data_IF_744860470900
#
_entry.id   IF_744860470900
#
_cell.length_a   1.000
_cell.length_b   1.000
_cell.length_c   1.000
_cell.angle_alpha   90.00
_cell.angle_beta   90.00
_cell.angle_gamma   90.00
#
_symmetry.space_group_name_H-M   'P 1'
#
loop_
_entity.id
_entity.type
_entity.pdbx_description
1 polymer ?
#
# COMPACT_ATOMS: atom_id res chain seq x y z
N UNK A 1 -33.92 -34.80 9.72
CA UNK A 1 -33.53 -33.41 8.91
C UNK A 1 -32.14 -33.58 7.81
N UNK A 2 -32.56 -33.02 6.70
CA UNK A 2 -31.44 -32.61 5.94
C UNK A 2 -30.75 -31.53 6.21
N UNK A 3 -28.93 -31.91 6.34
CA UNK A 3 -28.37 -30.49 6.44
C UNK A 3 -27.52 -30.38 4.83
N UNK A 4 -27.86 -29.23 4.16
CA UNK A 4 -26.71 -28.84 3.03
C UNK A 4 -25.73 -28.46 3.67
N UNK A 5 -24.18 -29.00 2.76
CA UNK A 5 -22.85 -29.09 3.64
C UNK A 5 -21.88 -28.65 2.09
N UNK A 6 -20.99 -28.17 2.06
CA UNK A 6 -19.73 -28.37 0.90
C UNK A 6 -19.59 -29.30 1.27
N UNK A 7 -18.78 -30.14 0.33
CA UNK A 7 -17.71 -31.36 0.84
C UNK A 7 -16.50 -30.62 0.87
N UNK A 8 -16.06 -29.49 0.41
CA UNK A 8 -14.44 -28.86 0.07
C UNK A 8 -15.01 -27.41 1.01
N UNK A 9 -13.84 -27.03 1.25
CA UNK A 9 -13.98 -25.78 1.58
C UNK A 9 -14.24 -24.59 0.08
N UNK A 10 -15.54 -23.64 0.23
CA UNK A 10 -15.70 -23.19 -1.02
C UNK A 10 -14.49 -21.72 -1.10
N UNK A 11 -14.36 -21.55 -2.05
CA UNK A 11 -13.40 -20.22 -2.84
C UNK A 11 -14.36 -19.41 -3.19
N UNK A 12 -14.29 -18.15 -2.89
CA UNK A 12 -15.10 -16.99 -3.65
C UNK A 12 -14.44 -16.72 -4.99
N UNK A 13 -13.45 -16.94 -5.25
CA UNK A 13 -12.22 -16.43 -6.18
C UNK A 13 -12.48 -17.28 -7.56
N UNK A 14 -12.48 -18.85 -7.02
CA UNK A 14 -12.84 -19.93 -8.20
C UNK A 14 -14.28 -19.91 -8.42
N UNK A 15 -15.05 -19.67 -7.44
CA UNK A 15 -16.86 -19.49 -7.99
C UNK A 15 -17.77 -18.76 -6.98
N UNK A 16 -18.37 -17.86 -7.38
CA UNK A 16 -19.13 -17.14 -6.52
C UNK A 16 -20.92 -17.63 -6.39
N UNK A 17 -20.92 -18.49 -6.56
CA UNK A 17 -22.31 -19.51 -6.22
C UNK A 17 -22.57 -20.55 -7.11
N UNK A 18 -23.37 -21.45 -6.15
CA UNK A 18 -23.65 -23.06 -7.12
C UNK A 18 -24.90 -23.23 -6.80
N UNK A 19 -25.62 -23.84 -7.92
CA UNK A 19 -26.92 -24.04 -8.12
C UNK A 19 -26.91 -25.68 -7.43
N UNK A 20 -28.27 -26.09 -6.64
CA UNK A 20 -28.00 -27.29 -6.10
C UNK A 20 -29.35 -27.19 -6.54
N UNK A 21 -30.37 -28.74 -6.33
CA UNK A 21 -31.66 -29.40 -6.70
C UNK A 21 -31.71 -29.99 -5.65
N UNK A 22 -32.44 -29.81 -4.51
CA UNK A 22 -32.67 -30.55 -3.06
C UNK A 22 -33.97 -31.27 -3.75
N UNK A 23 -34.18 -32.80 -3.42
CA UNK A 23 -34.98 -33.68 -3.74
C UNK A 23 -35.51 -34.57 -2.19
N UNK A 24 -36.88 -34.51 -2.21
CA UNK A 24 -37.23 -35.51 -0.66
C UNK A 24 -38.17 -36.08 -1.71
N UNK A 25 -38.02 -38.03 -1.44
CA UNK A 25 -39.13 -38.96 -1.47
C UNK A 25 -39.37 -39.49 -0.75
N UNK A 26 -41.12 -39.71 -0.70
CA UNK A 26 -41.32 -40.69 0.47
C UNK A 26 -41.34 -42.54 -0.43
N UNK A 27 -40.44 -42.68 -1.20
CA UNK A 27 -40.67 -43.61 -2.29
C UNK A 27 -41.90 -43.99 -3.21
N UNK A 28 -42.83 -43.28 -3.47
CA UNK A 28 -43.76 -43.44 -4.10
C UNK A 28 -43.79 -41.83 -4.71
N UNK A 29 -43.61 -40.83 -4.40
CA UNK A 29 -43.52 -39.36 -5.23
C UNK A 29 -42.36 -38.90 -4.92
N UNK A 30 -41.53 -37.66 -5.68
CA UNK A 30 -40.51 -37.00 -5.63
C UNK A 30 -40.87 -35.53 -5.49
N UNK A 31 -40.71 -34.63 -4.74
CA UNK A 31 -40.05 -33.09 -4.83
C UNK A 31 -39.09 -32.86 -4.98
N UNK A 32 -39.46 -31.94 -5.59
CA UNK A 32 -37.66 -31.39 -5.98
C UNK A 32 -37.79 -29.52 -6.05
N UNK A 33 -36.62 -28.95 -5.33
CA UNK A 33 -36.57 -27.60 -5.49
C UNK A 33 -35.07 -27.09 -5.94
N UNK A 34 -34.80 -26.32 -6.87
CA UNK A 34 -33.51 -25.50 -6.97
C UNK A 34 -33.17 -24.48 -5.80
N UNK A 35 -32.56 -24.55 -5.67
CA UNK A 35 -31.66 -23.50 -4.46
C UNK A 35 -30.42 -23.30 -5.00
N UNK A 36 -29.92 -21.74 -5.30
CA UNK A 36 -28.81 -21.21 -5.17
C UNK A 36 -28.12 -20.91 -4.16
N UNK A 37 -27.52 -21.18 -3.63
CA UNK A 37 -25.86 -20.73 -2.39
C UNK A 37 -25.30 -19.79 -3.01
N UNK A 38 -25.01 -18.58 -2.87
CA UNK A 38 -23.84 -17.87 -3.11
C UNK A 38 -23.60 -17.45 -2.28
N UNK A 39 -21.66 -17.24 -2.34
CA UNK A 39 -20.62 -17.03 -1.13
C UNK A 39 -20.74 -15.23 -1.25
N UNK A 40 -19.91 -15.22 0.00
CA UNK A 40 -19.73 -13.87 0.36
C UNK A 40 -18.06 -14.12 0.44
N UNK A 41 -17.57 -12.93 -0.07
CA UNK A 41 -16.09 -13.06 -0.24
C UNK A 41 -15.46 -12.20 0.82
N UNK A 42 -14.63 -13.33 1.33
CA UNK A 42 -13.50 -13.05 2.79
C UNK A 42 -12.27 -12.36 1.81
N UNK A 43 -11.72 -11.30 2.52
CA UNK A 43 -10.49 -10.94 2.31
C UNK A 43 -9.29 -11.38 3.04
N UNK A 44 -8.39 -12.49 2.21
CA UNK A 44 -7.66 -13.51 3.17
C UNK A 44 -6.23 -13.63 2.72
N UNK A 45 -5.95 -12.80 1.68
CA UNK A 45 -4.48 -12.64 1.49
C UNK A 45 -4.10 -10.85 1.81
N UNK A 46 -2.40 -10.51 2.17
CA UNK A 46 -2.04 -9.75 2.69
C UNK A 46 -1.83 -8.70 0.91
N UNK A 47 -1.94 -7.38 1.09
CA UNK A 47 -1.48 -6.79 -0.39
C UNK A 47 0.30 -7.15 -0.46
N UNK A 48 0.55 -6.66 -1.86
CA UNK A 48 1.59 -6.77 -2.49
C UNK A 48 2.02 -5.67 -2.37
N UNK A 49 3.44 -5.11 -1.64
CA UNK A 49 4.29 -3.83 -2.10
C UNK A 49 5.88 -4.13 -2.60
N UNK A 50 5.41 -2.83 -3.52
CA UNK A 50 7.28 -2.83 -4.33
C UNK A 50 7.69 -1.36 -3.74
N UNK A 51 8.96 -1.43 -2.99
CA UNK A 51 9.70 -0.32 -2.61
C UNK A 51 11.51 -0.38 -2.83
N UNK A 52 11.71 0.42 -3.53
CA UNK A 52 13.13 0.76 -3.12
C UNK A 52 13.58 0.20 -2.08
N UNK A 53 14.74 0.06 -1.43
CA UNK A 53 15.17 0.06 0.17
C UNK A 53 16.28 1.23 0.22
N UNK A 54 16.58 2.20 -1.12
CA UNK A 54 16.99 3.54 -0.89
C UNK A 54 16.85 4.36 -1.48
N UNK A 55 16.90 5.24 -1.75
CA UNK A 55 16.52 6.56 -2.58
C UNK A 55 17.46 7.54 -2.19
N UNK A 56 17.90 7.99 -3.40
CA UNK A 56 18.59 9.41 -3.53
C UNK A 56 17.47 10.51 -4.04
N UNK A 57 17.17 11.30 -3.42
CA UNK A 57 16.88 12.53 -3.75
C UNK A 57 17.66 13.45 -3.84
N UNK A 58 18.05 14.44 -4.86
CA UNK A 58 18.08 16.00 -5.00
C UNK A 58 17.30 17.03 -4.26
N UNK A 59 17.99 17.62 -3.78
CA UNK A 59 17.38 18.70 -2.40
C UNK A 59 16.60 19.36 -3.58
N UNK A 60 15.84 20.59 -3.19
CA UNK A 60 14.75 21.44 -4.37
C UNK A 60 13.60 20.42 -4.77
N UNK A 61 13.64 19.64 -4.31
CA UNK A 61 13.10 18.29 -4.43
C UNK A 61 12.41 17.94 -3.69
N UNK A 62 10.54 17.84 -3.54
CA UNK A 62 9.78 17.15 -2.65
C UNK A 62 9.47 15.72 -2.53
N UNK A 63 9.63 15.45 -4.25
CA UNK A 63 9.29 13.57 -4.58
C UNK A 63 10.52 12.75 -3.99
N UNK A 64 9.66 11.65 -3.24
CA UNK A 64 10.93 10.54 -3.01
C UNK A 64 10.72 9.40 -3.89
N UNK A 65 9.51 8.79 -3.76
CA UNK A 65 9.17 7.58 -4.65
C UNK A 65 8.01 7.39 -4.24
N UNK A 66 7.54 6.59 -5.25
CA UNK A 66 6.24 5.55 -5.51
C UNK A 66 6.05 4.60 -4.94
N UNK A 67 5.67 4.02 -3.79
CA UNK A 67 5.10 3.03 -3.51
C UNK A 67 4.43 2.05 -4.13
N UNK A 68 4.56 1.54 -4.74
CA UNK A 68 3.48 0.35 -6.26
C UNK A 68 3.07 -0.94 -4.75
N UNK A 69 1.57 -0.88 -5.00
CA UNK A 69 1.16 -1.98 -4.33
C UNK A 69 -0.18 -2.53 -5.05
N UNK A 70 -0.21 -3.94 -4.81
CA UNK A 70 -1.89 -4.21 -5.46
C UNK A 70 -2.16 -5.42 -4.57
N UNK A 71 -3.83 -5.48 -4.41
CA UNK A 71 -4.30 -6.32 -3.81
C UNK A 71 -4.60 -7.58 -4.35
N UNK A 72 -4.29 -8.96 -3.67
CA UNK A 72 -4.91 -10.20 -5.02
C UNK A 72 -6.28 -9.88 -4.91
N UNK A 73 -7.17 -10.20 -4.10
CA UNK A 73 -8.49 -10.19 -4.14
C UNK A 73 -9.44 -8.67 -4.98
N UNK A 74 -8.32 -7.58 -5.07
CA UNK A 74 -8.98 -6.21 -5.52
C UNK A 74 -9.26 -5.43 -4.73
N UNK A 75 -8.89 -5.68 -3.03
CA UNK A 75 -9.85 -4.38 -2.04
C UNK A 75 -8.85 -3.13 -2.35
N UNK A 76 -9.77 -2.10 -1.74
CA UNK A 76 -9.31 -1.05 -1.42
C UNK A 76 -8.07 -0.91 -0.77
N UNK A 77 -6.77 -0.14 -0.99
CA UNK A 77 -5.67 -0.14 -0.43
C UNK A 77 -5.39 0.93 -0.01
N UNK A 78 -5.26 1.38 1.95
CA UNK A 78 -4.70 2.33 2.35
C UNK A 78 -3.47 2.43 2.40
N UNK A 79 -2.41 4.08 2.83
CA UNK A 79 -1.15 3.85 3.07
C UNK A 79 -1.03 4.29 4.30
N UNK A 80 0.35 4.47 5.00
CA UNK A 80 0.63 4.75 6.28
C UNK A 80 1.85 4.86 6.10
N UNK A 81 2.60 6.38 6.92
CA UNK A 81 4.00 6.06 7.14
C UNK A 81 4.35 6.13 8.78
N UNK A 82 5.35 5.58 8.67
CA UNK A 82 6.06 5.46 10.37
C UNK A 82 7.44 5.00 10.13
N UNK A 83 8.01 5.14 11.51
CA UNK A 83 9.53 5.05 11.58
C UNK A 83 9.71 6.75 12.31
N UNK A 84 11.19 6.89 12.52
CA UNK A 84 12.01 7.75 13.13
C UNK A 84 11.74 8.80 12.72
N UNK A 85 12.01 9.43 11.33
CA UNK A 85 11.62 10.09 10.53
C UNK A 85 10.28 10.72 9.44
N UNK A 86 9.48 9.38 9.92
CA UNK A 86 8.22 9.60 9.35
C UNK A 86 7.24 11.35 9.50
N UNK A 87 7.90 12.15 10.53
CA UNK A 87 7.29 13.33 10.56
C UNK A 87 7.51 14.51 9.44
N UNK A 88 8.73 14.00 9.02
CA UNK A 88 9.40 14.89 8.13
C UNK A 88 8.55 15.01 6.39
N UNK A 89 7.71 13.44 6.17
CA UNK A 89 6.78 13.01 4.90
C UNK A 89 5.52 13.10 5.21
N UNK A 90 4.91 12.74 3.75
CA UNK A 90 3.85 12.59 3.99
C UNK A 90 3.75 11.31 2.74
N UNK A 91 2.59 10.46 2.97
CA UNK A 91 2.14 9.70 1.70
C UNK A 91 0.84 10.17 1.30
N UNK A 92 0.56 10.16 0.10
CA UNK A 92 -0.93 10.17 -0.77
C UNK A 92 -1.81 8.99 -0.42
N UNK A 93 -2.98 8.86 -0.57
CA UNK A 93 -3.73 8.13 -1.11
C UNK A 93 -3.61 6.80 -2.20
N UNK A 94 -2.42 7.42 -3.00
CA UNK A 94 -2.20 6.86 -4.45
C UNK A 94 -1.04 6.31 -4.18
N UNK A 95 -0.07 6.45 -3.02
CA UNK A 95 0.97 5.53 -2.22
C UNK A 95 2.27 6.76 -2.68
N UNK A 96 1.89 8.17 -3.15
CA UNK A 96 3.54 8.78 -3.62
C UNK A 96 3.56 9.44 -2.21
N UNK A 97 5.71 8.99 -1.90
CA UNK A 97 6.26 9.60 -0.27
C UNK A 97 6.75 10.70 -1.37
N UNK A 98 6.28 11.87 -0.23
CA UNK A 98 7.49 13.26 -0.68
C UNK A 98 7.22 14.05 0.83
N UNK A 99 8.87 14.91 0.95
CA UNK A 99 8.63 15.86 1.58
C UNK A 99 7.81 16.87 2.24
N UNK A 100 7.84 17.15 3.19
CA UNK A 100 6.44 18.13 3.83
C UNK A 100 7.20 19.21 3.36
N UNK A 101 8.57 19.98 3.61
CA UNK A 101 8.87 20.98 3.14
C UNK A 101 10.18 20.34 2.17
N UNK A 102 10.41 21.10 1.07
CA UNK A 102 11.73 20.83 0.34
C UNK A 102 12.54 20.70 1.01
N UNK A 103 13.56 20.07 0.69
CA UNK A 103 14.71 19.61 1.61
C UNK A 103 15.96 21.11 0.77
N UNK A 104 16.56 21.61 1.65
CA UNK A 104 17.98 22.58 1.10
C UNK A 104 19.27 22.06 1.94
N UNK A 105 20.28 21.08 1.24
CA UNK A 105 21.16 20.46 2.33
C UNK A 105 22.00 20.82 2.76
N UNK A 106 22.20 22.47 2.50
CA UNK A 106 22.94 23.20 3.35
C UNK A 106 22.44 23.55 4.71
N UNK A 107 20.70 23.56 5.23
CA UNK A 107 20.49 24.25 6.16
C UNK A 107 19.96 22.33 6.66
N UNK A 108 20.02 21.30 6.53
CA UNK A 108 19.76 20.42 7.00
C UNK A 108 20.80 20.05 8.43
N UNK A 109 20.07 19.47 9.20
CA UNK A 109 20.68 18.90 10.37
C UNK A 109 21.25 17.42 10.35
N UNK A 110 20.05 16.77 8.99
CA UNK A 110 20.80 15.40 8.63
C UNK A 110 20.12 14.88 7.41
N UNK A 111 21.30 14.56 6.47
CA UNK A 111 20.55 13.82 5.14
C UNK A 111 20.57 13.05 5.13
N UNK A 112 19.79 11.80 6.23
CA UNK A 112 19.75 10.63 5.85
C UNK A 112 18.45 10.42 6.73
N UNK A 113 17.40 9.71 6.27
CA UNK A 113 16.09 9.36 6.82
C UNK A 113 15.56 8.32 6.71
N UNK A 114 14.89 7.80 8.24
CA UNK A 114 14.46 6.06 7.99
C UNK A 114 13.17 6.26 8.29
N UNK A 115 12.10 5.96 6.94
CA UNK A 115 10.83 5.60 7.18
C UNK A 115 10.19 4.33 6.62
N UNK A 116 9.04 3.67 7.06
CA UNK A 116 8.48 2.87 6.69
C UNK A 116 7.20 2.66 5.78
N UNK A 117 7.13 2.25 4.68
CA UNK A 117 5.74 2.46 4.45
C UNK A 117 5.18 1.35 4.78
N UNK A 118 3.61 1.42 5.13
CA UNK A 118 2.85 0.27 5.65
C UNK A 118 1.73 0.62 4.75
N UNK A 119 1.28 -0.29 3.66
CA UNK A 119 -0.27 -0.70 3.02
C UNK A 119 -0.74 -1.63 3.33
N UNK A 120 -2.42 -1.75 3.45
CA UNK A 120 -2.75 -2.15 4.21
C UNK A 120 -4.62 -2.43 3.49
N UNK A 121 -5.17 -3.61 3.35
CA UNK A 121 -6.45 -3.87 2.29
C UNK A 121 -7.12 -3.98 3.50
N UNK A 122 -8.39 -4.05 3.03
CA UNK A 122 -10.05 -3.19 3.79
C UNK A 122 -10.14 -4.98 4.53
N UNK A 123 -9.80 -5.98 4.39
CA UNK A 123 -9.50 -7.25 5.21
C UNK A 123 -8.51 -6.52 6.64
N UNK A 124 -8.26 -5.45 6.85
CA UNK A 124 -7.02 -4.93 7.60
C UNK A 124 -5.78 -6.11 7.55
N UNK A 125 -5.52 -6.77 6.68
CA UNK A 125 -4.28 -7.60 6.53
C UNK A 125 -3.06 -6.31 5.42
N UNK A 126 -1.82 -6.82 5.87
CA UNK A 126 -0.69 -5.18 5.83
C UNK A 126 0.41 -6.04 4.85
N UNK A 127 1.31 -5.02 4.62
CA UNK A 127 2.58 -5.53 3.94
C UNK A 127 3.47 -3.99 4.45
N UNK A 128 4.71 -4.01 4.75
CA UNK A 128 5.57 -3.03 4.74
C UNK A 128 6.84 -2.87 4.23
N UNK A 129 7.42 -2.30 4.02
CA UNK A 129 8.95 -2.03 3.89
C UNK A 129 9.35 -0.81 4.23
N UNK A 130 11.03 -0.79 4.24
CA UNK A 130 11.73 0.48 4.97
C UNK A 130 12.45 0.86 3.76
N UNK A 131 12.46 2.12 4.01
CA UNK A 131 13.24 3.31 2.78
C UNK A 131 14.55 4.06 3.37
N UNK A 132 15.34 4.10 3.26
CA UNK A 132 16.58 4.89 3.23
C UNK A 132 16.12 5.85 2.24
N UNK A 133 15.87 7.35 2.79
CA UNK A 133 15.60 8.47 1.83
C UNK A 133 17.49 9.59 2.16
N UNK A 134 18.03 9.07 1.02
CA UNK A 134 19.48 10.36 1.13
C UNK A 134 18.86 11.15 0.33
N UNK A 135 19.10 12.58 0.99
CA UNK A 135 19.17 13.95 0.65
C UNK A 135 20.96 13.82 0.02
N UNK A 136 20.84 14.60 -1.06
CA UNK A 136 22.04 15.14 -2.30
C UNK A 136 22.23 16.09 -2.24
N UNK A 137 23.42 17.11 -1.67
CA UNK A 137 24.02 18.41 -2.78
C UNK A 137 23.52 18.59 -4.19
N UNK A 138 23.37 19.31 -4.49
CA UNK A 138 23.07 19.85 -5.87
C UNK A 138 23.63 21.23 -5.80
N UNK A 139 24.85 21.36 -6.77
CA UNK A 139 25.75 22.70 -7.34
C UNK A 139 25.00 23.51 -7.63
N UNK A 140 25.19 24.37 -6.55
CA UNK A 140 24.50 25.98 -6.57
C UNK A 140 25.48 27.12 -7.11
N UNK A 141 24.76 28.02 -8.18
CA UNK A 141 25.61 28.92 -8.61
C UNK A 141 26.00 29.52 -7.01
N UNK A 142 27.55 30.27 -7.01
CA UNK A 142 28.26 30.65 -6.68
C UNK A 142 27.61 32.24 -5.72
N UNK A 143 26.43 32.94 -6.86
CA UNK A 143 25.53 33.82 -6.34
C UNK A 143 24.66 33.64 -5.52
N UNK A 144 23.94 32.38 -5.22
CA UNK A 144 22.93 32.26 -4.42
C UNK A 144 22.79 31.47 -2.36
N UNK A 145 24.45 31.47 -2.48
CA UNK A 145 25.11 31.19 -1.30
C UNK A 145 25.49 32.23 -0.37
N UNK A 146 25.86 33.66 -1.65
CA UNK A 146 25.96 35.03 -1.01
C UNK A 146 25.07 35.71 -0.34
N UNK A 147 25.02 35.78 1.05
CA UNK A 147 24.35 36.30 2.03
C UNK A 147 24.80 38.12 1.61
N UNK A 148 24.26 38.73 1.69
CA UNK A 148 24.43 40.17 1.10
C UNK A 148 25.83 40.72 2.39
N UNK A 149 27.00 40.82 1.91
CA UNK A 149 28.00 41.20 2.72
C UNK A 149 28.99 40.36 2.32
N UNK A 150 28.86 39.26 2.20
CA UNK A 150 29.73 37.95 2.36
C UNK A 150 30.59 37.85 1.12
N UNK A 151 30.11 38.17 -0.13
CA UNK A 151 30.97 37.29 -1.13
C UNK A 151 32.37 39.04 -1.40
N UNK A 152 33.53 38.12 -1.62
CA UNK A 152 34.40 38.87 -1.22
C UNK A 152 35.09 38.65 -3.03
N UNK A 153 34.93 38.94 -3.63
CA UNK A 153 35.63 39.14 -5.37
C UNK A 153 37.00 39.40 -5.47
N UNK A 154 37.83 38.63 -5.36
CA UNK A 154 39.38 38.75 -5.50
C UNK A 154 39.85 39.00 -7.45
#
# INVERSE_FOLDING_TARGET
TGELKFTAAADYETQTSYAVTVSISDGSETISKDLTVALTNVIESPPSLSLPTTVNVAENSSVVTQAVASDPEGSALTYKLSGTDAATFYITSSGLVSFRTVPDYESLTQTKFNITVTVTNAGSLAASGAILVNVTDISENFFDTCRFGECRFE
#
